data_IF_292669085551
#
_entry.id   IF_292669085551
#
_cell.length_a   1.000
_cell.length_b   1.000
_cell.length_c   1.000
_cell.angle_alpha   90.00
_cell.angle_beta   90.00
_cell.angle_gamma   90.00
#
_symmetry.space_group_name_H-M   'P 1'
#
loop_
_entity.id
_entity.type
_entity.pdbx_description
1 polymer ?
#
# COMPACT_ATOMS: atom_id res chain seq x y z
N UNK A 1 64.09 -4.94 -4.62
CA UNK A 1 62.40 -4.86 -4.35
C UNK A 1 61.44 -4.50 -4.72
N UNK A 2 60.71 -4.73 -5.76
CA UNK A 2 59.12 -3.91 -6.23
C UNK A 2 58.15 -4.57 -4.79
N UNK A 3 57.98 -3.64 -4.58
CA UNK A 3 56.58 -3.55 -3.45
C UNK A 3 55.56 -3.10 -4.43
N UNK A 4 54.57 -3.86 -4.70
CA UNK A 4 52.89 -3.80 -5.33
C UNK A 4 52.39 -3.37 -4.29
N UNK A 5 51.90 -2.12 -4.21
CA UNK A 5 50.72 -1.60 -3.47
C UNK A 5 49.19 -1.89 -3.75
N UNK A 6 48.61 -3.12 -3.67
CA UNK A 6 46.98 -3.33 -3.87
C UNK A 6 46.11 -2.47 -3.21
N UNK A 7 45.63 -1.53 -3.85
CA UNK A 7 44.57 -0.39 -3.74
C UNK A 7 42.99 -1.99 -3.82
N UNK A 8 42.52 -2.02 -2.46
CA UNK A 8 41.42 -2.19 -2.59
C UNK A 8 40.49 -1.87 -2.67
N UNK A 9 39.86 -1.11 -3.94
CA UNK A 9 38.92 -0.42 -4.19
C UNK A 9 37.45 -1.12 -3.91
N UNK A 10 36.66 -0.52 -2.30
CA UNK A 10 35.66 -1.28 -1.60
C UNK A 10 34.22 -0.76 -2.09
N UNK A 11 33.50 -1.44 -3.68
CA UNK A 11 32.33 -1.42 -3.68
C UNK A 11 31.58 -1.51 -3.20
N UNK A 12 31.14 -0.52 -2.37
CA UNK A 12 29.99 -0.28 -1.69
C UNK A 12 28.73 -0.99 -2.57
N UNK A 13 28.22 -1.89 -2.44
CA UNK A 13 26.54 -2.01 -3.40
C UNK A 13 25.89 -1.50 -2.37
N UNK A 14 25.42 -0.92 -3.09
CA UNK A 14 23.55 -0.31 -2.36
C UNK A 14 22.45 -1.40 -2.59
N UNK A 15 22.65 -2.15 -1.33
CA UNK A 15 21.23 -2.57 -0.88
C UNK A 15 19.89 -1.81 -1.20
N UNK A 16 19.24 -2.40 -2.18
CA UNK A 16 17.95 -1.75 -2.11
C UNK A 16 16.94 -1.91 -0.79
N UNK A 17 16.85 -0.52 -0.29
CA UNK A 17 16.13 -0.50 1.20
C UNK A 17 14.73 -1.17 1.04
N UNK A 18 14.80 -2.75 1.30
CA UNK A 18 13.35 -2.75 1.03
C UNK A 18 12.81 -2.69 2.31
N UNK A 19 11.78 -2.01 2.74
CA UNK A 19 11.16 -1.57 3.67
C UNK A 19 9.76 -0.75 3.28
N UNK A 20 8.92 -0.27 3.91
CA UNK A 20 8.04 0.46 4.02
C UNK A 20 9.19 1.94 4.38
N UNK A 21 9.15 2.48 3.57
CA UNK A 21 10.04 3.96 3.73
C UNK A 21 8.99 5.01 4.67
N UNK A 22 9.48 5.08 5.80
CA UNK A 22 8.81 6.59 6.68
C UNK A 22 9.70 8.06 6.62
N UNK A 23 10.65 7.87 5.70
CA UNK A 23 11.22 9.24 5.42
C UNK A 23 11.82 8.83 4.41
N UNK A 24 11.33 8.66 2.95
CA UNK A 24 12.10 8.86 1.94
C UNK A 24 12.87 9.93 1.28
N UNK A 25 14.68 9.39 0.67
CA UNK A 25 14.96 10.26 0.48
C UNK A 25 14.67 11.30 -0.59
N UNK A 26 15.54 12.38 -0.88
CA UNK A 26 15.18 12.82 -2.20
C UNK A 26 14.94 12.76 -3.40
N UNK A 27 16.40 11.41 -3.44
CA UNK A 27 16.72 10.37 -4.59
C UNK A 27 15.23 9.60 -5.34
N UNK A 28 14.73 8.99 -3.39
CA UNK A 28 13.36 8.29 -3.87
C UNK A 28 12.00 9.15 -4.02
N UNK A 29 11.97 10.03 -3.72
CA UNK A 29 11.31 10.63 -4.25
C UNK A 29 10.96 11.43 -5.45
N UNK A 30 12.16 11.60 -6.16
CA UNK A 30 12.19 12.37 -7.26
C UNK A 30 11.61 10.88 -8.39
N UNK A 31 12.88 9.67 -8.01
CA UNK A 31 12.31 8.08 -8.73
C UNK A 31 10.61 8.24 -9.23
N UNK A 32 10.24 8.12 -7.38
CA UNK A 32 8.75 8.15 -7.68
C UNK A 32 7.52 8.94 -8.55
N UNK A 33 8.05 10.36 -8.62
CA UNK A 33 7.70 11.12 -9.52
C UNK A 33 7.99 11.13 -10.69
N UNK A 34 8.82 10.56 -11.41
CA UNK A 34 8.92 10.24 -12.55
C UNK A 34 8.76 9.00 -13.35
N UNK A 35 8.77 8.13 -12.56
CA UNK A 35 7.81 6.98 -12.40
C UNK A 35 6.11 7.79 -12.95
N UNK A 36 6.09 8.13 -11.76
CA UNK A 36 4.26 8.77 -12.11
C UNK A 36 4.29 9.30 -13.71
N UNK A 37 4.81 10.22 -13.85
CA UNK A 37 5.31 10.92 -14.81
C UNK A 37 4.94 9.78 -16.56
N UNK A 38 5.73 8.93 -16.21
CA UNK A 38 6.32 8.14 -17.01
C UNK A 38 4.96 7.20 -17.22
N UNK A 39 4.48 6.76 -16.42
CA UNK A 39 3.18 5.61 -16.14
C UNK A 39 2.24 6.96 -17.08
N UNK A 40 1.78 7.96 -16.92
CA UNK A 40 0.95 8.82 -17.70
C UNK A 40 0.91 8.70 -19.39
N UNK A 41 2.92 9.35 -19.44
CA UNK A 41 2.61 9.01 -21.09
C UNK A 41 2.21 7.27 -21.70
N UNK A 42 2.47 6.27 -20.77
CA UNK A 42 1.99 5.32 -21.62
C UNK A 42 0.63 5.13 -21.03
N UNK A 43 -0.23 5.99 -20.70
CA UNK A 43 -1.46 5.75 -20.10
C UNK A 43 -1.81 4.66 -18.64
N UNK A 44 -1.22 3.93 -18.26
CA UNK A 44 -0.91 3.25 -17.59
C UNK A 44 -1.77 3.43 -15.92
N UNK A 45 -2.50 2.68 -15.45
CA UNK A 45 -3.57 3.28 -14.70
C UNK A 45 -2.91 3.32 -13.30
N UNK A 46 -2.40 4.46 -12.59
CA UNK A 46 -1.87 4.81 -11.42
C UNK A 46 -2.30 3.69 -10.08
N UNK A 47 -3.52 2.91 -10.23
CA UNK A 47 -3.04 1.66 -9.09
C UNK A 47 -1.90 0.57 -9.67
N UNK A 48 -1.40 0.67 -10.56
CA UNK A 48 -0.13 0.33 -10.46
C UNK A 48 1.04 0.01 -9.70
N UNK A 49 0.89 1.54 -9.26
CA UNK A 49 2.03 1.73 -8.33
C UNK A 49 1.23 0.69 -6.53
N UNK A 50 0.04 0.29 -6.99
CA UNK A 50 -0.39 -0.27 -5.40
C UNK A 50 1.00 -1.55 -4.88
N UNK A 51 1.34 -1.65 -3.67
CA UNK A 51 1.74 -2.82 -3.49
C UNK A 51 0.50 -3.75 -2.83
N UNK A 52 0.15 -5.16 -3.49
CA UNK A 52 -0.46 -5.69 -3.42
C UNK A 52 -0.24 -6.98 -3.00
N UNK A 53 -1.45 -7.56 -2.01
CA UNK A 53 -1.51 -9.08 -1.21
C UNK A 53 -2.85 -9.65 -1.62
N UNK A 54 -3.06 -10.84 -1.29
CA UNK A 54 -3.77 -11.61 -1.46
C UNK A 54 -4.25 -12.48 -2.26
N UNK A 55 -5.36 -12.63 -3.19
CA UNK A 55 -5.65 -13.27 -4.11
C UNK A 55 -5.71 -12.07 -5.01
N UNK A 56 -4.93 -12.48 -6.70
CA UNK A 56 -5.35 -11.99 -7.88
C UNK A 56 -6.40 -11.78 -8.67
N UNK A 57 -7.19 -12.83 -8.29
CA UNK A 57 -8.62 -12.71 -9.24
C UNK A 57 -9.79 -12.07 -8.14
N UNK A 58 -10.71 -12.04 -8.69
CA UNK A 58 -12.14 -11.05 -8.31
C UNK A 58 -13.00 -11.54 -7.71
N UNK A 59 -12.56 -13.21 -6.86
CA UNK A 59 -13.61 -14.05 -6.23
C UNK A 59 -12.94 -13.60 -4.93
N UNK A 60 -11.63 -13.66 -4.97
CA UNK A 60 -11.02 -14.29 -3.36
C UNK A 60 -10.37 -12.93 -2.63
N UNK A 61 -10.70 -12.74 -1.47
CA UNK A 61 -9.69 -11.75 -0.77
C UNK A 61 -8.27 -11.38 -1.08
N UNK A 62 -8.43 -10.31 -1.13
CA UNK A 62 -7.01 -9.45 -1.36
C UNK A 62 -6.93 -7.76 -0.80
N UNK A 63 -6.16 -7.48 -1.58
CA UNK A 63 -5.89 -6.06 -0.73
C UNK A 63 -4.72 -5.62 -0.94
N UNK A 64 -4.58 -4.22 -0.87
CA UNK A 64 -2.93 -3.53 -1.34
C UNK A 64 -2.96 -2.08 0.31
N UNK A 65 -2.19 -1.80 -0.26
CA UNK A 65 -1.26 -0.76 0.79
C UNK A 65 -0.47 0.46 -0.16
N UNK A 66 -0.45 1.41 0.67
CA UNK A 66 -0.32 3.10 -0.18
C UNK A 66 0.37 3.58 0.58
N UNK A 67 1.98 3.28 0.72
CA UNK A 67 3.17 3.58 0.90
C UNK A 67 3.19 5.44 0.45
N UNK A 68 4.23 6.23 1.30
CA UNK A 68 4.77 7.32 0.97
C UNK A 68 4.71 7.39 -0.70
N UNK A 69 5.97 6.36 -1.50
CA UNK A 69 6.47 6.44 -2.41
C UNK A 69 5.41 6.20 -3.46
N UNK A 70 4.86 5.32 -3.55
CA UNK A 70 3.47 5.16 -4.37
C UNK A 70 2.37 5.83 -4.28
N UNK A 71 2.04 6.50 -3.22
CA UNK A 71 1.12 7.88 -3.10
C UNK A 71 2.26 9.25 -4.21
N UNK A 72 2.86 9.27 -4.00
CA UNK A 72 4.04 10.42 -5.00
C UNK A 72 3.50 9.48 -6.70
N UNK A 73 4.07 8.70 -6.60
CA UNK A 73 3.91 8.37 -8.26
C UNK A 73 2.24 8.38 -8.70
N UNK A 74 1.41 7.85 -8.00
CA UNK A 74 -0.33 7.81 -8.01
C UNK A 74 -0.66 9.19 -8.39
N UNK A 75 -0.05 9.98 -7.47
CA UNK A 75 -0.17 11.83 -7.16
C UNK A 75 0.04 12.17 -8.93
N UNK A 76 1.18 11.54 -9.22
CA UNK A 76 2.17 12.84 -10.53
C UNK A 76 1.95 12.31 -11.18
N UNK A 77 1.37 10.35 -11.69
CA UNK A 77 0.33 10.16 -12.76
C UNK A 77 -1.05 10.60 -13.01
N UNK A 78 -1.45 10.83 -12.01
CA UNK A 78 -3.01 11.45 -12.08
C UNK A 78 -2.79 12.84 -12.88
N UNK A 79 -1.81 14.00 -12.25
CA UNK A 79 -1.69 15.00 -12.69
C UNK A 79 -1.27 15.01 -13.81
N UNK A 80 -0.21 14.33 -14.30
CA UNK A 80 0.39 14.01 -15.34
C UNK A 80 -0.65 14.19 -16.60
N UNK A 81 -1.60 13.30 -16.61
CA UNK A 81 -2.79 12.60 -16.77
C UNK A 81 -4.17 14.07 -17.37
N UNK A 82 -3.66 15.34 -16.57
CA UNK A 82 -4.15 16.50 -16.82
C UNK A 82 -3.24 17.27 -17.35
N UNK A 83 -2.12 16.91 -17.61
CA UNK A 83 -1.08 18.25 -18.24
C UNK A 83 -0.85 19.13 -16.72
N UNK A 84 -0.47 18.73 -15.84
CA UNK A 84 -0.42 19.30 -14.44
C UNK A 84 1.24 18.68 -14.24
N UNK A 85 2.17 19.45 -13.68
CA UNK A 85 3.17 18.73 -12.64
C UNK A 85 2.77 19.08 -10.96
N UNK A 86 3.11 17.92 -9.78
CA UNK A 86 2.99 18.08 -9.14
C UNK A 86 4.18 20.00 -8.10
N UNK A 87 3.63 20.77 -7.81
CA UNK A 87 4.02 21.38 -6.93
C UNK A 87 4.88 20.87 -5.64
N UNK A 88 5.49 21.41 -5.13
CA UNK A 88 6.41 21.13 -3.50
C UNK A 88 5.55 21.03 -2.61
N UNK A 89 4.50 21.37 -2.57
CA UNK A 89 3.33 21.60 -1.23
C UNK A 89 2.68 20.46 -1.66
N UNK A 90 2.65 20.11 -2.72
CA UNK A 90 1.45 18.26 -3.28
C UNK A 90 2.41 17.14 -2.04
N UNK A 91 3.91 17.62 -3.10
CA UNK A 91 5.17 16.77 -2.54
C UNK A 91 5.17 16.44 -0.77
N UNK A 92 5.27 18.10 -0.83
CA UNK A 92 5.46 17.85 1.31
C UNK A 92 4.36 17.20 1.73
N UNK A 93 2.81 17.69 1.56
CA UNK A 93 1.67 16.90 1.86
C UNK A 93 1.27 15.37 2.01
N UNK A 94 2.32 14.84 1.00
CA UNK A 94 2.54 13.31 1.28
C UNK A 94 3.51 12.71 2.05
N UNK A 95 4.68 13.41 1.73
CA UNK A 95 5.78 13.41 2.51
C UNK A 95 5.58 13.31 4.17
N UNK A 96 4.27 14.82 4.41
CA UNK A 96 4.12 14.76 6.02
C UNK A 96 3.03 14.15 6.71
N UNK A 97 2.34 13.18 5.21
CA UNK A 97 1.59 12.28 5.66
C UNK A 97 1.91 11.38 7.04
N UNK A 98 1.46 11.15 8.11
CA UNK A 98 1.38 10.34 9.27
C UNK A 98 0.91 9.23 8.96
N UNK A 99 0.49 8.56 8.32
CA UNK A 99 -0.67 6.82 8.09
C UNK A 99 -0.19 6.49 6.96
N UNK A 100 0.07 5.23 6.79
CA UNK A 100 -0.10 4.49 5.68
C UNK A 100 -1.69 4.09 5.14
N UNK A 101 -2.07 4.10 3.91
CA UNK A 101 -3.42 3.23 4.07
C UNK A 101 -3.61 1.94 3.48
N UNK A 102 -4.03 0.90 4.12
CA UNK A 102 -4.24 -0.35 3.44
C UNK A 102 -5.90 -0.46 3.38
N UNK A 103 -5.97 -1.03 1.93
CA UNK A 103 -7.69 -1.21 1.43
C UNK A 103 -7.54 -2.84 0.99
N UNK A 104 -8.65 -3.01 1.75
CA UNK A 104 -8.98 -4.90 1.51
C UNK A 104 -10.24 -4.77 1.09
N UNK A 105 -10.45 -6.03 -0.18
CA UNK A 105 -11.42 -5.91 -0.76
C UNK A 105 -12.24 -7.63 0.06
N UNK A 106 -13.43 -7.34 1.23
CA UNK A 106 -14.12 -8.61 1.67
C UNK A 106 -15.44 -8.74 0.75
N UNK A 107 -15.65 -10.33 0.92
CA UNK A 107 -17.22 -10.67 0.01
C UNK A 107 -18.35 -10.84 1.20
N UNK A 108 -19.15 -10.98 0.83
CA UNK A 108 -20.11 -11.16 1.39
C UNK A 108 -21.94 -11.49 0.88
N UNK A 109 -23.46 -11.82 1.25
CA UNK A 109 -24.11 -11.98 0.64
C UNK A 109 -25.00 -10.82 0.86
N UNK A 110 -24.94 -9.81 1.73
CA UNK A 110 -25.93 -8.68 1.58
C UNK A 110 -25.41 -7.60 0.99
N UNK A 111 -26.34 -6.32 0.75
CA UNK A 111 -25.63 -4.91 0.31
C UNK A 111 -24.80 -4.76 1.31
N UNK A 112 -24.95 -4.59 2.65
CA UNK A 112 -24.32 -3.59 3.82
C UNK A 112 -23.29 -4.38 5.04
N UNK A 113 -23.17 -5.62 4.01
CA UNK A 113 -22.22 -6.41 4.75
C UNK A 113 -21.20 -5.77 5.51
N UNK A 114 -20.48 -4.72 4.86
CA UNK A 114 -19.27 -3.76 5.35
C UNK A 114 -19.34 -3.16 6.38
N UNK A 115 -20.52 -2.59 6.24
CA UNK A 115 -20.99 -1.36 7.45
C UNK A 115 -20.15 -1.78 8.97
N UNK A 116 -19.46 -1.39 9.32
CA UNK A 116 -18.59 -1.38 10.76
C UNK A 116 -17.98 -2.32 10.99
N UNK A 117 -17.45 -2.77 9.73
CA UNK A 117 -15.72 -3.67 9.84
C UNK A 117 -15.00 -2.57 9.76
N UNK A 118 -14.12 -3.74 10.39
CA UNK A 118 -12.77 -3.18 11.26
C UNK A 118 -11.41 -3.96 10.65
N UNK A 119 -10.17 -3.25 11.16
CA UNK A 119 -9.04 -3.87 10.70
C UNK A 119 -7.61 -3.95 11.61
N UNK A 120 -6.64 -4.16 11.64
CA UNK A 120 -5.68 -4.27 12.87
C UNK A 120 -4.69 -4.78 11.99
N UNK A 121 -3.87 -4.50 12.70
CA UNK A 121 -2.09 -5.30 12.00
C UNK A 121 -1.97 -6.12 13.33
N UNK A 122 -1.01 -7.13 13.62
CA UNK A 122 -0.55 -7.62 14.35
C UNK A 122 1.19 -8.17 14.08
N UNK A 123 2.09 -7.45 14.83
CA UNK A 123 3.73 -8.28 14.24
C UNK A 123 4.08 -7.99 15.88
N UNK A 124 4.81 -8.92 15.99
CA UNK A 124 4.87 -10.21 16.63
C UNK A 124 4.36 -9.93 18.21
N UNK A 125 3.30 -10.00 17.84
CA UNK A 125 2.06 -10.23 19.11
C UNK A 125 1.14 -9.13 19.76
N UNK A 126 1.91 -7.84 18.91
CA UNK A 126 1.33 -6.98 19.32
C UNK A 126 0.51 -6.28 18.45
N UNK A 127 -0.96 -6.19 18.74
CA UNK A 127 -1.81 -5.43 17.98
C UNK A 127 -1.96 -4.33 18.00
N UNK A 128 -1.60 -3.92 16.73
CA UNK A 128 -1.43 -2.32 16.25
C UNK A 128 -3.26 -1.69 15.51
N UNK A 129 -3.50 -0.83 16.06
CA UNK A 129 -4.89 0.05 15.38
C UNK A 129 -4.95 0.98 14.84
N UNK A 130 -5.98 1.07 13.45
CA UNK A 130 -5.59 1.75 12.66
C UNK A 130 -6.36 3.50 13.30
N UNK A 131 -5.97 4.06 12.88
CA UNK A 131 -6.30 5.57 13.15
C UNK A 131 -7.66 5.83 12.44
N UNK A 132 -8.05 5.63 11.44
CA UNK A 132 -9.49 5.67 10.49
C UNK A 132 -9.82 3.97 10.04
N UNK A 133 -10.84 4.05 10.18
CA UNK A 133 -11.56 2.95 8.92
C UNK A 133 -12.92 3.53 8.75
N UNK A 134 -12.74 3.15 7.27
CA UNK A 134 -13.58 3.55 6.58
C UNK A 134 -13.83 1.92 5.46
N UNK A 135 -15.57 2.48 4.72
CA UNK A 135 -15.89 0.92 4.55
C UNK A 135 -17.30 1.53 3.32
N UNK A 136 -17.21 0.61 2.38
CA UNK A 136 -18.42 0.72 1.56
C UNK A 136 -19.58 0.59 2.28
N UNK A 137 -20.32 1.63 2.29
CA UNK A 137 -21.91 1.79 3.04
C UNK A 137 -22.62 0.86 1.87
N UNK A 138 -22.62 0.68 0.78
CA UNK A 138 -23.05 0.29 0.00
C UNK A 138 -21.93 -0.91 -1.07
N UNK A 139 -22.24 -2.50 -1.05
CA UNK A 139 -21.43 -3.10 -1.70
C UNK A 139 -21.42 -3.31 -2.94
N UNK A 140 -20.56 -3.40 -4.16
CA UNK A 140 -21.09 -3.75 -5.53
C UNK A 140 -20.99 -5.45 -5.39
N UNK A 141 -21.96 -5.37 -7.01
CA UNK A 141 -21.99 -6.63 -7.28
C UNK A 141 -20.67 -7.54 -7.37
N UNK A 142 -20.25 -8.74 -6.67
CA UNK A 142 -19.29 -9.42 -7.62
C UNK A 142 -19.23 -10.46 -8.68
N UNK A 143 -18.23 -10.78 -8.89
CA UNK A 143 -18.07 -11.72 -10.12
C UNK A 143 -19.03 -13.05 -10.17
N UNK A 144 -19.45 -13.28 -8.91
CA UNK A 144 -20.34 -14.68 -8.79
C UNK A 144 -21.46 -14.27 -8.78
N UNK A 145 -21.78 -12.91 -8.91
CA UNK A 145 -23.09 -12.37 -9.24
C UNK A 145 -24.37 -13.36 -10.01
N UNK A 146 -25.50 -13.32 -9.45
CA UNK A 146 -25.99 -13.93 -8.61
C UNK A 146 -25.94 -14.76 -7.10
N UNK A 147 -24.81 -15.98 -7.65
CA UNK A 147 -24.24 -16.69 -6.81
C UNK A 147 -23.88 -16.30 -5.57
N UNK A 148 -23.40 -17.27 -4.43
CA UNK A 148 -22.26 -16.45 -3.27
C UNK A 148 -20.99 -16.79 -3.70
N UNK A 149 -20.72 -15.72 -3.15
CA UNK A 149 -20.67 -14.20 -2.59
C UNK A 149 -20.99 -13.64 -3.60
N UNK A 150 -22.13 -13.40 -2.91
CA UNK A 150 -23.25 -12.14 -3.79
C UNK A 150 -22.03 -10.75 -4.23
N UNK A 151 -21.33 -10.10 -3.16
CA UNK A 151 -21.32 -8.79 -3.63
C UNK A 151 -19.73 -8.28 -2.80
N UNK A 152 -19.24 -7.71 -3.03
CA UNK A 152 -17.69 -7.15 -2.81
C UNK A 152 -17.89 -5.72 -2.53
N UNK A 153 -16.88 -5.49 -1.29
CA UNK A 153 -16.90 -4.55 -0.53
C UNK A 153 -15.89 -3.95 -0.28
N UNK A 154 -15.16 -2.79 -0.22
CA UNK A 154 -13.72 -2.18 0.37
C UNK A 154 -14.00 -2.08 1.50
N UNK A 155 -12.68 -1.91 2.80
CA UNK A 155 -12.55 -1.72 3.83
C UNK A 155 -11.02 -1.16 3.54
N UNK A 156 -11.24 0.38 4.04
CA UNK A 156 -9.64 0.95 4.09
C UNK A 156 -9.37 1.41 5.62
N UNK A 157 -8.06 0.91 6.07
CA UNK A 157 -8.09 1.73 7.08
C UNK A 157 -6.49 2.77 6.91
N UNK A 158 -6.53 3.22 8.33
CA UNK A 158 -5.27 4.33 8.31
C UNK A 158 -4.33 3.94 9.41
N UNK A 159 -2.97 3.45 9.28
CA UNK A 159 -2.32 3.29 10.47
C UNK A 159 -1.34 4.32 9.99
N UNK A 160 -1.18 4.93 11.47
CA UNK A 160 0.37 5.71 11.73
C UNK A 160 1.48 4.64 11.79
N UNK A 161 2.35 5.86 10.64
CA UNK A 161 3.77 5.20 10.76
C UNK A 161 4.69 4.75 11.89
N UNK A 162 4.67 5.64 12.94
CA UNK A 162 4.94 5.32 14.61
C UNK A 162 4.85 4.38 14.95
N UNK A 163 3.07 3.63 14.85
CA UNK A 163 2.78 2.87 15.57
C UNK A 163 3.15 1.80 15.39
N UNK A 164 3.75 0.95 14.28
CA UNK A 164 3.89 -0.26 13.33
C UNK A 164 5.54 -0.10 12.90
N UNK A 165 6.44 -1.21 13.06
CA UNK A 165 7.83 -1.31 12.18
C UNK A 165 7.55 -1.22 10.91
N UNK A 166 8.01 -0.50 10.00
CA UNK A 166 8.38 -0.73 8.38
C UNK A 166 8.78 -2.37 8.12
N UNK A 167 9.66 -2.91 8.68
CA UNK A 167 10.46 -4.13 8.57
C UNK A 167 9.77 -5.45 8.75
N UNK A 168 8.76 -5.07 9.68
CA UNK A 168 8.22 -6.47 10.51
C UNK A 168 7.23 -7.42 9.68
N UNK A 169 7.70 -8.92 9.67
CA UNK A 169 6.19 -9.28 9.18
C UNK A 169 5.24 -8.89 9.79
N UNK A 170 4.10 -8.90 9.21
CA UNK A 170 2.78 -8.17 9.19
C UNK A 170 1.53 -9.18 9.12
N UNK A 171 0.81 -9.46 10.22
CA UNK A 171 -0.28 -9.95 9.89
C UNK A 171 -1.84 -9.02 10.22
N UNK A 172 -2.25 -9.13 8.52
CA UNK A 172 -3.25 -7.90 8.14
C UNK A 172 -4.65 -8.62 8.67
N UNK A 173 -5.10 -8.16 9.78
CA UNK A 173 -6.84 -8.66 9.75
C UNK A 173 -7.92 -8.04 9.69
N UNK A 174 -8.71 -8.52 8.65
CA UNK A 174 -10.39 -7.86 8.81
C UNK A 174 -11.30 -8.52 9.34
N UNK A 175 -12.27 -7.53 10.13
CA UNK A 175 -13.40 -7.69 10.79
C UNK A 175 -14.72 -7.34 10.19
N UNK A 176 -15.50 -8.34 9.48
CA UNK A 176 -16.30 -7.71 8.84
C UNK A 176 -17.33 -7.76 10.32
N UNK A 177 -18.52 -6.90 9.99
CA UNK A 177 -19.60 -6.42 10.94
C UNK A 177 -20.55 -7.79 11.67
N UNK A 178 -20.38 -8.05 10.60
CA UNK A 178 -21.40 -9.67 10.50
C UNK A 178 -20.70 -10.61 11.11
N UNK A 179 -19.77 -10.74 11.51
CA UNK A 179 -18.91 -11.29 12.09
C UNK A 179 -17.94 -12.34 11.14
N UNK A 180 -16.58 -13.02 11.43
CA UNK A 180 -15.73 -14.13 10.80
C UNK A 180 -14.60 -12.76 11.35
N UNK A 181 -13.45 -13.15 10.46
CA UNK A 181 -12.01 -12.64 10.25
C UNK A 181 -11.26 -13.49 9.39
N UNK A 182 -10.68 -12.36 8.73
CA UNK A 182 -10.12 -12.92 7.67
C UNK A 182 -8.63 -11.80 7.63
N UNK A 183 -7.44 -13.24 7.33
CA UNK A 183 -6.04 -12.61 7.48
C UNK A 183 -5.38 -12.38 6.43
N UNK A 184 -3.74 -11.85 6.36
CA UNK A 184 -2.84 -11.87 5.26
C UNK A 184 -1.91 -11.63 6.78
N UNK A 185 -0.90 -12.98 5.82
CA UNK A 185 0.88 -12.52 6.34
C UNK A 185 1.41 -11.56 5.35
N UNK A 186 1.66 -10.65 5.45
CA UNK A 186 2.57 -9.95 4.05
C UNK A 186 3.87 -9.71 5.01
N UNK A 187 4.99 -9.63 4.25
CA UNK A 187 6.35 -8.94 4.78
C UNK A 187 6.68 -7.76 4.56
N UNK A 188 6.16 -6.72 5.35
CA UNK A 188 6.70 -4.98 5.21
C UNK A 188 8.56 -5.07 4.96
N UNK A 189 9.07 -5.83 5.60
CA UNK A 189 10.80 -5.42 4.64
C UNK A 189 10.73 -5.83 3.08
N UNK A 190 9.58 -6.21 2.44
CA UNK A 190 9.77 -6.85 1.34
C UNK A 190 8.99 -5.65 0.21
N UNK A 191 8.53 -4.46 0.85
CA UNK A 191 7.63 -3.85 0.24
C UNK A 191 8.83 -2.34 -0.18
N UNK A 192 8.55 -1.58 -1.48
CA UNK A 192 9.11 -0.53 -1.81
C UNK A 192 7.48 0.69 -1.97
#
# INVERSE_FOLDING_TARGET
>A
MLSVCVLASSSFAAVPAYAIDVHPTVEEVQVALDQGKESAQRQSPPETFYVRFGATDELHLNGFLITKLSGLSVMATHMALRGIQPSETDVTQILEGQTMLVSVSIFGNALNFAIGSYMVFDQGGKTIKPVTVRFDGVASRSAAWPESPRFKAKVVASFNYADFDPNAKTTITVFPANGGESSFTVDFSQIH
#
